data_IF_648612285231
#
_entry.id   IF_648612285231
#
_cell.length_a   1.000
_cell.length_b   1.000
_cell.length_c   1.000
_cell.angle_alpha   90.00
_cell.angle_beta   90.00
_cell.angle_gamma   90.00
#
_symmetry.space_group_name_H-M   'P 1'
#
loop_
_entity.id
_entity.type
_entity.pdbx_description
1 polymer ?
#
# COMPACT_ATOMS: atom_id res chain seq x y z
N UNK A 1 -38.64 -6.34 -29.06
CA UNK A 1 -38.40 -7.17 -27.49
C UNK A 1 -36.80 -6.54 -26.88
N UNK A 2 -36.27 -5.92 -26.08
CA UNK A 2 -35.35 -5.31 -25.78
C UNK A 2 -34.62 -6.14 -24.41
N UNK A 3 -32.95 -6.86 -25.32
CA UNK A 3 -33.08 -8.30 -24.63
C UNK A 3 -32.37 -8.00 -22.66
N UNK A 4 -33.02 -8.20 -21.88
CA UNK A 4 -32.48 -7.82 -20.77
C UNK A 4 -31.22 -8.12 -20.33
N UNK A 5 -30.15 -8.62 -20.72
CA UNK A 5 -28.89 -8.70 -20.24
C UNK A 5 -28.02 -7.58 -20.67
N UNK A 6 -28.67 -6.40 -21.44
CA UNK A 6 -27.79 -5.85 -21.81
C UNK A 6 -27.45 -4.37 -20.72
N UNK A 7 -28.65 -4.38 -19.76
CA UNK A 7 -29.05 -3.81 -18.75
C UNK A 7 -27.82 -4.55 -17.68
N UNK A 8 -27.63 -5.58 -17.00
CA UNK A 8 -26.69 -5.85 -16.03
C UNK A 8 -25.66 -5.31 -16.21
N UNK A 9 -24.63 -5.89 -17.84
CA UNK A 9 -23.47 -5.41 -18.10
C UNK A 9 -23.51 -3.62 -17.78
N UNK A 10 -24.20 -3.04 -18.34
CA UNK A 10 -23.92 -1.37 -18.09
C UNK A 10 -23.88 -1.12 -16.56
N UNK A 11 -25.13 -1.54 -15.97
CA UNK A 11 -24.55 -1.34 -14.04
C UNK A 11 -23.22 -2.08 -13.60
N UNK A 12 -22.92 -3.10 -13.82
CA UNK A 12 -21.85 -3.85 -13.41
C UNK A 12 -20.58 -2.57 -13.68
N UNK A 13 -20.52 -2.27 -14.91
CA UNK A 13 -19.56 -0.76 -15.56
C UNK A 13 -19.71 0.44 -14.82
N UNK A 14 -21.08 0.88 -14.37
CA UNK A 14 -21.06 2.36 -13.61
C UNK A 14 -21.12 2.40 -12.37
N UNK A 15 -20.91 0.96 -11.57
CA UNK A 15 -20.82 0.84 -9.96
C UNK A 15 -19.15 1.46 -10.04
N UNK A 16 -18.11 0.72 -10.49
CA UNK A 16 -16.79 1.31 -10.31
C UNK A 16 -16.53 2.88 -10.87
N UNK A 17 -17.21 2.90 -11.71
CA UNK A 17 -16.66 4.56 -12.47
C UNK A 17 -17.30 5.02 -11.38
N UNK A 18 -18.79 4.91 -10.98
CA UNK A 18 -19.40 5.78 -10.05
C UNK A 18 -18.33 6.27 -8.49
N UNK A 19 -17.79 4.89 -8.08
CA UNK A 19 -16.96 5.03 -7.06
C UNK A 19 -15.86 5.73 -7.50
N UNK A 20 -14.86 5.33 -8.61
CA UNK A 20 -14.05 6.44 -8.89
C UNK A 20 -14.62 8.02 -9.57
N UNK A 21 -15.30 8.46 -9.64
CA UNK A 21 -15.54 9.53 -9.98
C UNK A 21 -15.88 10.56 -8.73
N UNK A 22 -16.42 9.61 -8.08
CA UNK A 22 -17.15 9.69 -6.22
C UNK A 22 -15.63 10.33 -5.95
N UNK A 23 -14.57 9.45 -5.78
CA UNK A 23 -13.08 9.83 -5.21
C UNK A 23 -12.26 10.37 -5.91
N UNK A 24 -12.37 10.78 -7.29
CA UNK A 24 -11.62 12.24 -7.70
C UNK A 24 -12.61 13.65 -7.26
N UNK A 25 -13.82 13.79 -7.36
CA UNK A 25 -14.55 15.07 -6.71
C UNK A 25 -13.59 15.16 -4.99
N UNK A 26 -14.15 13.77 -4.64
CA UNK A 26 -13.22 14.29 -3.14
C UNK A 26 -11.36 14.43 -2.69
N UNK A 27 -11.05 14.18 -3.92
CA UNK A 27 -9.59 14.64 -4.03
C UNK A 27 -9.08 15.75 -4.59
N UNK A 28 -10.39 16.88 -5.21
CA UNK A 28 -9.84 17.68 -5.80
C UNK A 28 -9.78 18.46 -4.67
N UNK A 29 -10.65 19.09 -3.75
CA UNK A 29 -10.07 20.07 -2.30
C UNK A 29 -9.03 19.48 -1.56
N UNK A 30 -9.07 18.53 -1.54
CA UNK A 30 -7.89 18.24 -0.99
C UNK A 30 -5.94 18.16 -1.96
N UNK A 31 -6.52 18.53 -2.90
CA UNK A 31 -5.12 18.95 -3.62
C UNK A 31 -4.84 20.36 -4.12
N UNK A 32 -5.94 20.97 -3.84
CA UNK A 32 -6.19 22.73 -3.57
C UNK A 32 -5.14 22.92 -1.69
N UNK A 33 -5.91 22.03 -0.69
CA UNK A 33 -5.24 22.46 0.38
C UNK A 33 -3.68 22.11 0.59
N UNK A 34 -3.68 20.85 -0.55
CA UNK A 34 -1.97 20.78 -0.75
C UNK A 34 -1.20 21.81 -1.25
N UNK A 35 -2.06 23.09 -1.73
CA UNK A 35 -1.57 23.87 -2.42
C UNK A 35 -0.88 23.69 -3.95
N UNK A 36 -1.71 22.34 -4.59
CA UNK A 36 -1.27 22.10 -5.86
C UNK A 36 -2.87 22.25 -6.53
N UNK A 37 -3.06 23.22 -7.37
CA UNK A 37 -3.78 23.74 -8.21
C UNK A 37 -4.48 23.07 -9.01
N UNK A 38 -3.33 22.62 -9.93
CA UNK A 38 -3.22 21.69 -11.02
C UNK A 38 -3.67 20.48 -10.87
N UNK A 39 -3.29 19.26 -9.98
CA UNK A 39 -4.31 18.61 -9.10
C UNK A 39 -5.17 18.29 -9.28
N UNK A 40 -6.06 19.40 -8.18
CA UNK A 40 -7.29 19.90 -8.44
C UNK A 40 -8.03 20.16 -9.44
N UNK A 41 -7.50 20.45 -10.69
CA UNK A 41 -8.19 20.62 -11.68
C UNK A 41 -8.09 19.37 -12.58
N UNK A 42 -7.31 18.41 -12.26
CA UNK A 42 -7.00 17.39 -13.31
C UNK A 42 -7.92 16.38 -12.10
N UNK A 43 -8.52 16.43 -10.95
CA UNK A 43 -9.42 15.39 -10.48
C UNK A 43 -10.55 15.69 -10.60
N UNK A 44 -10.80 17.16 -10.90
CA UNK A 44 -12.50 17.44 -11.09
C UNK A 44 -12.45 16.83 -12.80
N UNK A 45 -11.16 16.80 -13.57
CA UNK A 45 -12.02 16.34 -15.25
C UNK A 45 -11.66 15.14 -15.15
N UNK A 46 -11.32 14.42 -14.70
CA UNK A 46 -11.14 13.05 -14.28
C UNK A 46 -12.56 12.92 -13.56
N UNK A 47 -13.15 13.02 -12.96
CA UNK A 47 -14.65 12.85 -11.92
C UNK A 47 -15.70 13.61 -13.27
N UNK A 48 -15.39 14.18 -13.80
CA UNK A 48 -15.96 14.67 -15.53
C UNK A 48 -16.28 13.23 -16.06
N UNK A 49 -14.92 13.19 -16.70
CA UNK A 49 -14.56 11.76 -17.58
C UNK A 49 -15.09 10.08 -16.63
N UNK A 50 -15.22 10.19 -15.80
CA UNK A 50 -15.26 8.43 -15.03
C UNK A 50 -17.18 9.20 -15.06
N UNK A 51 -17.74 9.98 -14.93
CA UNK A 51 -19.11 10.39 -14.21
C UNK A 51 -20.13 9.30 -14.82
N UNK A 52 -20.74 8.13 -14.06
CA UNK A 52 -21.31 6.99 -14.87
C UNK A 52 -23.14 7.54 -15.64
N UNK A 53 -23.77 8.62 -14.75
CA UNK A 53 -24.82 8.99 -15.19
C UNK A 53 -25.09 9.42 -16.23
N UNK A 54 -24.10 9.97 -17.10
CA UNK A 54 -24.41 10.58 -18.40
C UNK A 54 -23.97 9.94 -19.67
N UNK A 55 -24.04 8.47 -19.76
CA UNK A 55 -22.90 7.68 -20.44
C UNK A 55 -23.50 7.60 -21.77
N UNK A 56 -24.97 7.67 -21.77
CA UNK A 56 -25.96 7.45 -22.85
C UNK A 56 -26.64 9.17 -24.07
N UNK A 57 -25.66 10.46 -23.13
CA UNK A 57 -26.38 11.30 -23.61
C UNK A 57 -24.95 11.70 -24.81
N UNK A 58 -25.45 12.16 -26.25
CA UNK A 58 -24.49 13.10 -27.12
C UNK A 58 -23.74 14.10 -26.34
N UNK A 59 -24.45 14.89 -25.62
CA UNK A 59 -23.41 16.18 -25.51
C UNK A 59 -22.09 15.50 -23.78
N UNK A 60 -22.65 14.65 -23.40
CA UNK A 60 -21.63 13.56 -22.60
C UNK A 60 -20.16 13.22 -23.19
N UNK A 61 -20.37 12.63 -24.32
CA UNK A 61 -19.52 11.91 -25.08
C UNK A 61 -18.36 13.51 -25.67
N UNK A 62 -18.87 14.76 -25.92
CA UNK A 62 -18.11 15.75 -26.12
C UNK A 62 -17.44 16.45 -24.88
N UNK A 63 -18.07 16.51 -23.51
CA UNK A 63 -17.57 16.88 -22.50
C UNK A 63 -16.30 15.78 -21.57
N UNK A 64 -16.83 14.06 -22.38
CA UNK A 64 -15.46 13.26 -21.84
C UNK A 64 -14.37 13.74 -22.65
N UNK A 65 -14.80 13.90 -24.11
CA UNK A 65 -13.54 13.86 -25.14
C UNK A 65 -12.85 15.27 -24.70
N UNK A 66 -13.62 16.19 -24.36
CA UNK A 66 -12.69 18.00 -24.01
C UNK A 66 -12.18 17.09 -22.83
N UNK A 67 -12.90 16.53 -21.71
CA UNK A 67 -11.98 16.76 -20.45
C UNK A 67 -10.58 15.68 -20.73
N UNK A 68 -11.17 14.66 -21.43
CA UNK A 68 -9.34 14.02 -21.69
C UNK A 68 -8.35 14.43 -22.51
N UNK A 69 -9.06 15.17 -23.00
CA UNK A 69 -7.58 16.37 -24.11
C UNK A 69 -7.01 17.04 -23.31
N UNK A 70 -8.14 17.65 -22.65
CA UNK A 70 -7.16 18.93 -21.73
C UNK A 70 -6.21 18.06 -20.62
N UNK A 71 -6.93 16.67 -19.86
CA UNK A 71 -5.75 15.81 -18.92
C UNK A 71 -4.65 15.96 -20.00
N UNK A 72 -4.83 15.06 -21.39
CA UNK A 72 -3.62 14.65 -21.70
C UNK A 72 -2.70 15.76 -22.23
N UNK A 73 -3.21 16.79 -22.31
CA UNK A 73 -2.35 17.93 -22.25
C UNK A 73 -1.45 18.70 -20.84
N UNK A 74 -2.46 18.61 -20.42
CA UNK A 74 -1.88 18.98 -19.05
C UNK A 74 -1.06 17.42 -18.45
N UNK A 75 -0.91 16.72 -19.06
CA UNK A 75 -0.16 15.88 -18.44
C UNK A 75 0.97 15.57 -19.23
N UNK A 76 0.82 16.29 -20.19
CA UNK A 76 2.12 16.54 -21.53
C UNK A 76 3.00 17.71 -21.02
N UNK A 77 1.93 19.08 -20.80
CA UNK A 77 2.97 20.20 -20.49
C UNK A 77 3.22 20.29 -19.03
N UNK A 78 2.21 19.70 -18.48
CA UNK A 78 3.13 19.89 -16.60
C UNK A 78 3.44 18.50 -15.71
N UNK A 79 3.63 17.77 -16.00
CA UNK A 79 3.78 17.19 -15.24
C UNK A 79 4.93 17.11 -14.51
N UNK A 80 6.49 17.82 -14.36
CA UNK A 80 6.62 18.30 -13.58
C UNK A 80 6.73 19.52 -11.93
N UNK A 81 5.91 20.41 -12.78
CA UNK A 81 5.09 21.40 -11.63
C UNK A 81 4.64 20.61 -10.51
N UNK A 82 3.48 19.73 -11.35
CA UNK A 82 2.24 19.15 -10.07
C UNK A 82 3.33 18.61 -9.31
N UNK A 83 4.08 17.57 -9.39
CA UNK A 83 5.23 16.48 -8.69
C UNK A 83 6.15 17.66 -7.80
N UNK A 84 6.78 18.67 -8.19
CA UNK A 84 7.49 19.92 -7.57
C UNK A 84 6.57 20.15 -6.90
N UNK A 85 5.60 20.60 -6.54
CA UNK A 85 4.29 21.25 -5.67
C UNK A 85 4.25 20.37 -4.65
N UNK A 86 3.98 19.30 -5.16
CA UNK A 86 3.50 18.06 -3.99
C UNK A 86 4.49 17.93 -3.10
N UNK A 87 6.16 17.44 -3.57
CA UNK A 87 7.25 18.05 -2.72
C UNK A 87 7.37 19.15 -1.94
N UNK A 88 7.30 20.64 -2.53
CA UNK A 88 7.39 21.41 -1.95
C UNK A 88 6.32 21.60 -0.50
N UNK A 89 5.23 20.53 -0.87
CA UNK A 89 4.14 20.81 0.55
C UNK A 89 4.78 19.81 1.52
N UNK A 90 5.36 18.66 0.89
CA UNK A 90 5.59 17.71 1.76
C UNK A 90 6.86 18.29 2.78
N UNK A 91 7.49 18.23 2.35
CA UNK A 91 9.02 19.63 2.97
C UNK A 91 8.04 20.11 3.79
N UNK A 92 7.11 21.57 3.46
CA UNK A 92 6.80 22.52 4.41
C UNK A 92 6.29 21.70 5.36
N UNK A 93 5.26 20.58 5.43
CA UNK A 93 4.83 19.84 6.10
C UNK A 93 5.58 19.16 7.28
N UNK A 94 6.81 18.46 6.57
CA UNK A 94 8.16 18.07 7.25
C UNK A 94 8.48 18.97 8.45
N UNK A 95 8.69 20.36 8.25
CA UNK A 95 9.68 21.33 8.55
C UNK A 95 8.59 21.83 9.73
N UNK A 96 7.62 22.01 9.29
CA UNK A 96 6.42 22.37 10.29
C UNK A 96 6.37 21.39 11.25
N UNK A 97 6.21 19.71 11.15
CA UNK A 97 6.39 19.21 12.14
C UNK A 97 7.49 18.80 13.24
N UNK A 98 8.66 19.11 12.39
CA UNK A 98 10.10 19.17 13.10
C UNK A 98 10.00 20.83 14.10
N UNK A 99 9.38 21.79 13.66
CA UNK A 99 9.47 23.20 14.09
C UNK A 99 8.47 23.59 15.14
N UNK A 100 7.15 23.04 15.03
CA UNK A 100 5.82 23.29 15.88
C UNK A 100 5.27 21.77 16.60
N UNK A 101 5.45 20.86 16.14
CA UNK A 101 5.63 20.00 16.25
C UNK A 101 4.23 19.21 16.40
N UNK A 102 3.38 17.98 16.77
CA UNK A 102 1.58 18.18 16.33
C UNK A 102 0.55 18.74 15.92
N UNK A 103 1.13 19.37 17.46
CA UNK A 103 0.07 20.97 17.88
C UNK A 103 -0.13 22.03 16.28
N UNK A 104 1.18 22.48 15.76
CA UNK A 104 0.95 23.43 14.43
C UNK A 104 0.33 22.97 13.49
N UNK A 105 -0.28 21.37 13.47
CA UNK A 105 -1.21 21.30 12.30
C UNK A 105 -2.56 21.59 12.25
N UNK A 106 -3.02 22.37 11.33
CA UNK A 106 -4.17 22.37 11.23
C UNK A 106 -5.12 21.66 10.67
N UNK A 107 -5.96 22.19 10.73
CA UNK A 107 -7.40 20.70 10.34
C UNK A 107 -6.75 20.51 8.70
N UNK A 108 -6.41 21.62 7.90
CA UNK A 108 -6.58 21.83 6.81
C UNK A 108 -5.14 20.67 6.32
N UNK A 109 -4.22 20.98 6.98
CA UNK A 109 -3.26 20.18 7.15
C UNK A 109 -3.61 18.61 7.36
N UNK A 110 -4.52 18.12 8.29
CA UNK A 110 -4.50 16.75 8.66
C UNK A 110 -5.13 16.00 7.77
N UNK A 111 -6.12 16.90 6.79
CA UNK A 111 -6.89 16.49 6.00
C UNK A 111 -6.55 16.13 4.52
N UNK A 112 -5.05 17.26 4.47
CA UNK A 112 -3.79 16.67 3.45
C UNK A 112 -3.09 15.76 3.06
N UNK A 113 -2.82 15.56 4.75
CA UNK A 113 -1.90 14.01 5.27
C UNK A 113 -2.84 12.68 5.35
N UNK A 114 -4.21 12.75 5.66
CA UNK A 114 -5.36 11.68 5.61
C UNK A 114 -5.56 11.42 4.02
N UNK A 115 -5.67 12.27 3.39
CA UNK A 115 -6.29 11.56 2.54
C UNK A 115 -4.83 11.38 0.84
N UNK A 116 -3.63 12.27 1.06
CA UNK A 116 -2.28 11.25 1.09
C UNK A 116 -2.42 9.45 1.21
N UNK A 117 -2.67 9.30 2.58
CA UNK A 117 -2.75 8.02 3.30
C UNK A 117 -3.51 7.16 2.54
N UNK A 118 -4.85 7.59 2.11
CA UNK A 118 -5.39 6.66 1.25
C UNK A 118 -5.25 6.74 -0.22
N UNK A 119 -4.40 8.22 -0.77
CA UNK A 119 -4.33 7.67 -1.63
C UNK A 119 -2.86 6.77 -2.14
N UNK A 120 -2.14 6.81 -1.09
CA UNK A 120 -1.41 5.34 -1.10
C UNK A 120 -1.78 4.24 -1.18
N UNK A 121 -2.95 3.88 -0.54
CA UNK A 121 -3.71 2.33 -0.50
C UNK A 121 -4.33 2.38 -1.91
N UNK A 122 -4.99 3.37 -2.24
CA UNK A 122 -5.35 3.36 -3.86
C UNK A 122 -4.53 3.33 -5.13
N UNK A 123 -3.58 3.93 -4.78
CA UNK A 123 -2.10 3.37 -5.51
C UNK A 123 -1.90 2.09 -5.38
N UNK A 124 -1.62 1.53 -4.60
CA UNK A 124 -1.61 -0.01 -4.29
C UNK A 124 -2.39 -0.39 -5.02
N UNK A 125 -3.65 -0.43 -5.10
CA UNK A 125 -4.66 -1.15 -6.18
C UNK A 125 -4.18 -1.00 -7.60
N UNK A 126 -3.71 0.43 -7.88
CA UNK A 126 -3.30 0.54 -9.75
C UNK A 126 -2.55 -0.07 -9.81
N UNK A 127 -1.20 0.10 -8.87
CA UNK A 127 -0.07 -0.39 -9.62
C UNK A 127 0.28 -2.08 -9.26
N UNK A 128 -1.09 -2.67 -9.12
CA UNK A 128 -0.73 -4.46 -9.04
C UNK A 128 -0.66 -4.48 -7.44
N UNK A 129 -0.30 -3.95 -6.39
CA UNK A 129 -0.44 -3.85 -5.22
C UNK A 129 -1.65 -4.33 -4.02
N UNK A 130 -2.48 -4.95 -4.39
CA UNK A 130 -3.65 -5.10 -3.42
C UNK A 130 -3.14 -4.96 -2.15
N UNK A 131 -1.85 -5.95 -1.78
CA UNK A 131 -2.22 -5.91 -0.20
C UNK A 131 -1.51 -4.89 0.62
N UNK A 132 -1.25 -3.70 -0.43
CA UNK A 132 -0.46 -2.30 0.40
C UNK A 132 -2.07 -1.95 0.11
N UNK A 133 -2.98 -1.50 -0.79
CA UNK A 133 -4.36 -0.66 -0.32
C UNK A 133 -5.08 -1.87 1.22
N UNK A 134 -4.90 -2.73 0.94
CA UNK A 134 -5.55 -3.48 2.00
C UNK A 134 -5.24 -3.21 3.55
N UNK A 135 -4.16 -2.99 3.45
CA UNK A 135 -2.91 -2.78 4.57
C UNK A 135 -3.65 -1.33 4.70
N UNK A 136 -3.68 -0.40 4.39
CA UNK A 136 -4.04 0.97 4.75
C UNK A 136 -5.09 1.41 4.40
N UNK A 137 -6.66 0.68 4.18
CA UNK A 137 -7.48 0.77 4.35
C UNK A 137 -7.77 0.29 5.79
N UNK A 138 -6.94 -0.88 6.55
CA UNK A 138 -7.15 -1.55 7.78
C UNK A 138 -7.05 -0.41 8.33
N UNK A 139 -5.99 0.15 8.89
CA UNK A 139 -5.41 1.34 9.44
C UNK A 139 -6.23 2.69 9.48
N UNK A 140 -7.28 2.75 8.90
CA UNK A 140 -8.71 3.73 8.84
C UNK A 140 -9.75 2.93 9.71
N UNK A 141 -10.00 1.38 9.69
CA UNK A 141 -10.86 1.15 10.61
C UNK A 141 -10.37 0.95 11.94
N UNK A 142 -10.97 1.55 13.02
CA UNK A 142 -10.64 1.36 14.60
C UNK A 142 -11.16 0.05 15.41
N UNK A 143 -10.41 -0.22 15.98
CA UNK A 143 -10.21 -1.80 16.22
C UNK A 143 -10.57 -2.90 15.17
N UNK A 144 -9.81 -2.66 14.31
CA UNK A 144 -9.67 -3.62 13.12
C UNK A 144 -9.07 -5.29 13.47
N UNK A 145 -8.26 -5.09 15.13
CA UNK A 145 -7.87 -6.29 15.34
C UNK A 145 -6.79 -7.09 14.64
N UNK A 146 -6.43 -8.29 15.17
CA UNK A 146 -5.31 -8.88 14.71
C UNK A 146 -5.49 -9.18 13.27
N UNK A 147 -4.87 -9.53 12.10
CA UNK A 147 -4.86 -9.74 10.71
C UNK A 147 -3.83 -10.87 10.91
N UNK A 148 -4.61 -11.99 9.90
CA UNK A 148 -4.39 -13.06 9.34
C UNK A 148 -3.38 -13.20 7.70
N UNK A 149 -2.37 -13.47 7.33
CA UNK A 149 -2.10 -13.83 5.56
C UNK A 149 -1.96 -15.11 5.30
N UNK A 150 -2.14 -15.71 4.09
CA UNK A 150 -1.63 -16.21 3.37
C UNK A 150 0.05 -17.16 3.45
N UNK A 151 0.01 -17.77 3.60
CA UNK A 151 1.65 -18.70 3.66
C UNK A 151 1.96 -18.35 2.28
N UNK A 152 1.44 -18.13 1.29
CA UNK A 152 2.09 -18.10 0.08
C UNK A 152 2.33 -16.48 -0.51
N UNK A 153 1.52 -16.16 0.43
CA UNK A 153 1.96 -14.44 0.12
C UNK A 153 3.60 -14.63 0.76
N UNK A 154 3.60 -15.23 2.42
CA UNK A 154 5.04 -14.79 2.71
C UNK A 154 6.06 -16.06 2.14
N UNK A 155 5.74 -16.86 1.64
CA UNK A 155 6.44 -17.70 0.84
C UNK A 155 6.98 -17.22 -0.16
N UNK A 156 6.59 -15.96 -1.06
CA UNK A 156 6.99 -15.21 -2.14
C UNK A 156 8.11 -14.74 -1.83
N UNK A 157 8.48 -14.35 -0.99
CA UNK A 157 9.75 -12.99 -0.15
C UNK A 157 11.11 -14.05 -0.30
N UNK A 158 11.78 -13.77 -0.81
CA UNK A 158 12.95 -14.40 -0.95
C UNK A 158 13.78 -14.37 -0.11
N UNK A 159 13.39 -12.93 1.00
CA UNK A 159 14.07 -12.61 2.33
C UNK A 159 13.47 -13.85 3.23
N UNK A 160 12.08 -13.46 3.57
CA UNK A 160 11.41 -14.55 4.06
C UNK A 160 12.29 -16.00 4.12
N UNK A 161 12.48 -16.58 2.98
CA UNK A 161 12.81 -17.89 2.69
C UNK A 161 14.17 -18.42 2.98
N UNK A 162 14.72 -17.18 2.66
CA UNK A 162 16.69 -17.20 2.85
C UNK A 162 16.53 -17.86 4.84
N UNK A 163 16.11 -17.13 5.38
CA UNK A 163 16.47 -17.57 7.09
C UNK A 163 16.03 -19.09 7.25
N UNK A 164 14.74 -19.84 6.79
CA UNK A 164 14.18 -21.04 5.88
C UNK A 164 15.34 -21.84 5.67
N UNK A 165 15.99 -21.59 4.52
CA UNK A 165 16.50 -22.47 3.88
C UNK A 165 18.19 -22.42 4.68
N UNK A 166 18.64 -21.49 5.49
CA UNK A 166 19.36 -21.86 6.41
C UNK A 166 19.28 -22.49 7.50
N UNK A 167 17.98 -22.42 7.90
CA UNK A 167 17.77 -23.79 8.92
C UNK A 167 17.40 -24.61 8.30
N UNK A 168 17.03 -25.13 7.06
CA UNK A 168 17.18 -26.46 6.57
C UNK A 168 18.16 -26.94 6.38
N UNK A 169 19.45 -25.82 5.72
CA UNK A 169 20.47 -26.79 6.04
C UNK A 169 21.21 -26.71 7.28
N UNK A 170 21.34 -26.64 8.16
CA UNK A 170 21.24 -26.67 9.31
C UNK A 170 20.87 -28.04 10.20
N UNK A 171 19.57 -28.27 9.84
CA UNK A 171 18.74 -29.36 10.09
C UNK A 171 18.98 -30.72 9.39
N UNK A 172 19.94 -30.65 8.19
CA UNK A 172 20.58 -31.78 7.61
C UNK A 172 21.85 -32.32 8.35
N UNK A 173 22.57 -31.08 9.22
CA UNK A 173 23.71 -31.65 9.70
C UNK A 173 23.57 -32.31 11.42
N UNK A 174 21.99 -31.93 11.76
CA UNK A 174 21.66 -32.50 13.23
C UNK A 174 21.98 -34.02 13.36
N UNK A 175 22.10 -33.99 14.57
CA UNK A 175 22.38 -35.74 15.20
C UNK A 175 20.40 -36.05 14.57
N UNK A 176 20.58 -37.75 14.31
CA UNK A 176 19.23 -38.37 14.13
C UNK A 176 18.26 -38.27 15.55
N UNK A 177 19.16 -38.49 16.32
CA UNK A 177 18.19 -38.05 18.28
C UNK A 177 18.06 -36.77 18.51
N UNK A 178 17.74 -35.64 17.39
CA UNK A 178 17.41 -33.98 17.88
C UNK A 178 16.24 -34.31 17.14
N UNK A 179 15.40 -33.81 17.94
CA UNK A 179 13.66 -34.10 17.58
C UNK A 179 13.39 -32.26 17.45
N UNK A 180 13.63 -31.70 17.76
CA UNK A 180 14.12 -30.11 17.89
C UNK A 180 14.56 -29.40 17.33
N UNK A 181 14.42 -28.56 16.82
CA UNK A 181 15.29 -26.93 16.43
C UNK A 181 14.25 -26.26 16.11
N UNK A 182 14.93 -24.86 16.80
CA UNK A 182 14.28 -23.59 17.01
C UNK A 182 15.48 -22.09 15.83
N UNK A 183 14.82 -21.45 15.06
CA UNK A 183 15.20 -20.28 14.45
C UNK A 183 14.59 -18.91 15.48
N UNK A 184 15.57 -18.34 16.41
CA UNK A 184 15.42 -17.32 17.48
C UNK A 184 14.79 -16.18 16.32
N UNK A 185 14.02 -15.56 16.86
CA UNK A 185 12.95 -14.20 16.14
C UNK A 185 13.85 -13.26 15.50
N UNK A 186 13.88 -13.22 14.14
CA UNK A 186 14.54 -12.50 12.89
C UNK A 186 13.84 -11.37 12.51
N UNK A 187 14.48 -10.30 12.77
CA UNK A 187 13.77 -9.19 12.07
C UNK A 187 14.57 -9.17 10.53
N UNK A 188 13.49 -9.40 9.88
CA UNK A 188 13.75 -9.17 8.31
C UNK A 188 13.16 -8.10 7.88
N UNK A 189 13.71 -7.15 7.04
CA UNK A 189 13.67 -5.83 6.33
C UNK A 189 13.41 -5.42 5.11
N UNK A 190 12.19 -5.25 4.07
CA UNK A 190 12.48 -4.80 2.95
C UNK A 190 13.46 -3.46 2.59
N UNK A 191 14.64 -3.12 1.75
CA UNK A 191 14.82 -1.66 0.77
C UNK A 191 14.04 -1.52 0.14
N UNK A 192 13.85 -0.47 -0.57
CA UNK A 192 13.77 -0.03 -2.34
C UNK A 192 14.50 -1.11 -3.69
N UNK A 193 15.51 -1.63 -3.12
CA UNK A 193 15.95 -2.04 -3.98
C UNK A 193 15.71 -3.84 -3.87
N UNK A 194 15.07 -3.89 -3.13
CA UNK A 194 14.47 -5.83 -3.33
C UNK A 194 13.57 -6.12 -4.32
N UNK A 195 13.69 -7.32 -5.03
CA UNK A 195 13.09 -7.91 -5.61
C UNK A 195 11.73 -8.65 -5.44
N UNK A 196 11.77 -8.37 -4.47
CA UNK A 196 10.15 -8.82 -3.45
C UNK A 196 9.65 -7.42 -3.17
N UNK A 197 9.25 -6.80 -3.85
CA UNK A 197 8.91 -5.79 -2.86
C UNK A 197 7.26 -5.44 -2.54
N UNK A 198 6.60 -6.33 -3.43
CA UNK A 198 5.24 -6.46 -3.08
C UNK A 198 5.45 -6.70 -1.47
N UNK A 199 5.73 -7.85 -0.75
CA UNK A 199 5.75 -8.37 0.37
C UNK A 199 6.52 -6.91 0.82
N UNK A 200 7.53 -6.46 0.88
CA UNK A 200 7.92 -5.81 1.52
C UNK A 200 6.96 -3.98 1.59
N UNK A 201 6.42 -4.14 0.78
CA UNK A 201 5.67 -2.60 0.66
C UNK A 201 4.90 -3.10 1.68
N UNK A 202 3.51 -4.35 1.78
CA UNK A 202 2.85 -4.37 2.54
C UNK A 202 3.23 -4.55 4.29
N UNK A 203 4.57 -5.24 4.32
CA UNK A 203 4.78 -5.87 5.43
C UNK A 203 6.13 -5.72 6.36
N UNK A 204 6.40 -4.34 5.91
CA UNK A 204 7.85 -3.98 6.40
C UNK A 204 7.83 -3.41 7.62
N UNK A 205 8.70 -3.71 9.00
CA UNK A 205 9.58 -4.83 8.84
C UNK A 205 8.80 -6.13 9.94
N UNK A 206 9.17 -7.59 8.97
CA UNK A 206 8.52 -8.56 9.73
C UNK A 206 9.31 -9.07 10.18
N UNK A 207 9.10 -9.64 11.64
CA UNK A 207 9.68 -10.29 12.56
C UNK A 207 9.25 -11.75 12.52
N UNK A 208 9.93 -12.61 11.84
CA UNK A 208 9.89 -14.18 11.48
C UNK A 208 10.93 -15.09 12.84
N UNK A 209 9.41 -16.15 13.35
CA UNK A 209 10.31 -17.39 14.14
C UNK A 209 10.04 -18.37 13.60
N UNK A 210 10.77 -19.72 13.76
CA UNK A 210 10.55 -20.80 12.91
C UNK A 210 10.69 -21.70 14.05
N UNK A 211 10.25 -23.13 14.08
CA UNK A 211 10.59 -23.79 14.86
C UNK A 211 10.32 -25.89 13.99
N UNK A 212 11.51 -26.01 14.30
CA UNK A 212 11.28 -27.45 13.35
C UNK A 212 11.13 -28.61 14.12
N UNK A 213 10.11 -29.37 13.84
CA UNK A 213 10.08 -30.64 14.96
C UNK A 213 10.27 -31.65 13.43
N UNK A 214 10.81 -33.12 14.23
CA UNK A 214 11.28 -34.14 13.28
C UNK A 214 9.73 -35.04 13.47
N UNK A 215 9.05 -35.23 12.49
CA UNK A 215 7.77 -35.82 12.18
C UNK A 215 8.22 -36.78 10.80
N UNK A 216 7.80 -38.22 11.51
CA UNK A 216 8.43 -39.64 10.49
C UNK A 216 9.34 -39.27 9.26
N UNK A 217 10.73 -39.03 10.37
CA UNK A 217 11.85 -38.93 9.58
C UNK A 217 11.80 -37.97 8.45
N UNK A 218 11.17 -36.52 8.72
CA UNK A 218 10.99 -35.75 7.90
C UNK A 218 10.94 -34.47 8.87
N UNK A 219 11.83 -32.78 8.38
CA UNK A 219 11.93 -31.90 9.33
C UNK A 219 10.30 -31.35 8.86
N UNK A 220 9.39 -30.98 10.21
CA UNK A 220 8.23 -30.28 9.52
C UNK A 220 8.44 -28.61 10.60
N UNK A 221 8.81 -27.84 9.56
CA UNK A 221 8.92 -26.15 10.34
C UNK A 221 7.71 -25.16 10.37
N UNK A 222 7.48 -25.35 11.90
CA UNK A 222 6.26 -24.53 12.03
C UNK A 222 6.44 -22.68 12.00
N UNK A 223 6.03 -21.90 11.30
CA UNK A 223 6.79 -20.91 10.79
C UNK A 223 5.54 -19.55 11.44
N UNK A 224 6.24 -18.75 12.14
CA UNK A 224 5.14 -17.76 12.95
C UNK A 224 5.60 -16.44 12.28
N UNK A 225 5.40 -15.92 11.51
CA UNK A 225 5.25 -14.02 10.88
C UNK A 225 4.67 -13.31 11.65
N UNK A 226 5.21 -12.10 12.27
CA UNK A 226 4.62 -11.10 13.09
C UNK A 226 4.97 -9.79 12.20
N UNK A 227 3.92 -8.53 12.38
CA UNK A 227 4.01 -7.75 11.47
C UNK A 227 3.68 -6.30 12.76
N UNK A 228 3.92 -5.06 12.76
CA UNK A 228 3.06 -4.11 13.60
C UNK A 228 3.33 -3.13 12.78
N UNK A 229 1.79 -3.18 12.25
CA UNK A 229 2.11 -1.73 11.23
C UNK A 229 1.76 -0.24 11.97
N UNK A 230 2.77 0.32 12.11
CA UNK A 230 2.88 1.60 12.78
C UNK A 230 3.98 2.68 12.24
N UNK A 231 3.44 3.58 11.61
CA UNK A 231 4.38 4.86 11.13
C UNK A 231 5.50 5.09 12.07
N UNK A 232 6.59 5.19 11.81
CA UNK A 232 7.42 6.11 12.82
C UNK A 232 7.39 7.38 12.62
N UNK A 233 7.98 7.78 13.86
CA UNK A 233 7.84 9.81 13.94
C UNK A 233 8.86 10.38 12.91
N UNK A 234 9.62 9.21 12.25
CA UNK A 234 10.65 9.47 11.33
C UNK A 234 11.10 8.64 10.54
N UNK A 235 11.12 8.70 9.02
CA UNK A 235 11.13 7.67 7.99
C UNK A 235 10.73 8.33 6.89
N UNK A 236 11.28 7.65 5.22
CA UNK A 236 10.84 8.49 4.05
C UNK A 236 9.95 6.67 3.55
N UNK A 237 9.12 6.98 3.49
CA UNK A 237 8.11 5.85 2.26
C UNK A 237 8.44 6.56 0.87
N UNK A 238 9.17 5.34 -0.20
CA UNK A 238 8.23 6.05 -1.80
C UNK A 238 7.33 5.77 -2.22
N UNK A 239 6.55 7.19 -2.41
CA UNK A 239 5.09 7.08 -3.11
C UNK A 239 5.11 6.46 -4.85
N UNK A 240 6.52 7.10 -5.40
CA UNK A 240 6.36 6.39 -6.62
C UNK A 240 7.87 7.48 -7.27
N UNK A 241 8.07 6.26 -8.28
CA UNK A 241 9.53 6.59 -9.27
C UNK A 241 8.92 7.03 -10.71
N UNK A 242 8.97 8.17 -11.00
CA UNK A 242 9.09 8.49 -12.72
C UNK A 242 9.99 9.02 -13.54
N UNK A 243 10.36 8.97 -14.46
CA UNK A 243 11.57 9.08 -15.13
C UNK A 243 13.09 9.79 -14.59
N UNK A 244 13.21 8.74 -13.91
CA UNK A 244 14.19 9.03 -12.56
C UNK A 244 14.44 9.78 -11.82
N UNK A 245 13.21 10.31 -11.43
CA UNK A 245 13.06 10.91 -9.82
C UNK A 245 12.18 10.23 -8.96
N UNK A 246 11.90 10.24 -7.52
CA UNK A 246 12.04 9.19 -7.16
C UNK A 246 11.13 10.37 -6.24
N UNK A 247 9.10 10.39 -5.68
CA UNK A 247 8.87 10.90 -4.95
C UNK A 247 8.87 10.35 -3.94
N UNK A 248 9.38 11.29 -2.60
CA UNK A 248 8.86 10.52 -1.10
C UNK A 248 8.54 11.10 -0.31
N UNK A 249 7.46 10.44 0.37
CA UNK A 249 6.84 10.98 1.70
C UNK A 249 6.90 10.55 2.86
N UNK A 250 6.95 11.33 3.91
CA UNK A 250 7.83 11.30 5.11
C UNK A 250 6.24 10.62 6.01
N UNK A 251 6.88 9.58 6.81
CA UNK A 251 6.38 8.88 7.38
C UNK A 251 5.98 9.64 8.99
N UNK A 252 6.54 10.58 9.43
CA UNK A 252 6.22 11.22 10.29
C UNK A 252 5.29 12.11 10.16
N UNK A 253 4.89 12.62 8.86
CA UNK A 253 3.48 12.80 8.60
C UNK A 253 2.15 11.80 9.02
N UNK A 254 2.60 10.63 8.69
CA UNK A 254 2.09 9.54 8.73
C UNK A 254 1.56 9.66 10.70
N UNK A 255 2.35 9.48 11.22
CA UNK A 255 2.89 9.35 12.57
C UNK A 255 1.98 9.99 13.21
N UNK A 256 1.70 11.74 12.64
CA UNK A 256 1.09 12.04 13.40
C UNK A 256 -0.90 12.29 13.38
N UNK A 257 -0.77 11.27 11.92
CA UNK A 257 -2.48 10.88 12.21
C UNK A 257 -2.73 9.39 13.18
N UNK A 258 -1.59 9.01 14.02
CA UNK A 258 -1.84 8.07 14.37
C UNK A 258 -2.00 8.93 15.87
N UNK A 259 -1.22 9.47 16.40
CA UNK A 259 -1.03 10.15 17.50
C UNK A 259 -2.59 10.97 17.62
N UNK A 260 -2.94 11.79 16.88
CA UNK A 260 -4.40 12.31 16.66
C UNK A 260 -5.40 11.33 16.92
N UNK A 261 -5.57 9.92 16.47
CA UNK A 261 -6.41 9.50 16.69
C UNK A 261 -7.33 8.75 15.30
N UNK A 262 -6.35 9.36 13.93
CA UNK A 262 -7.15 9.25 12.77
C UNK A 262 -6.86 8.14 11.89
N UNK A 263 -5.31 7.56 12.38
CA UNK A 263 -5.69 6.15 12.01
C UNK A 263 -4.86 5.07 12.91
N UNK A 264 -5.31 4.04 12.79
CA UNK A 264 -5.09 2.75 14.17
C UNK A 264 -4.42 2.16 13.71
N UNK A 265 -2.70 1.79 14.54
CA UNK A 265 -1.97 0.95 14.62
C UNK A 265 -2.60 -0.38 14.28
N UNK A 266 -2.29 -1.56 14.02
CA UNK A 266 -2.50 -2.93 14.82
C UNK A 266 -1.10 -3.47 14.22
N UNK A 267 -1.58 -4.79 14.48
CA UNK A 267 -0.50 -6.03 14.29
C UNK A 267 -1.24 -6.96 13.76
N UNK A 268 -0.57 -7.57 12.55
CA UNK A 268 -0.85 -8.60 12.06
C UNK A 268 -0.17 -9.55 12.22
N UNK A 269 0.03 -10.77 12.12
CA UNK A 269 0.24 -12.35 12.32
C UNK A 269 -0.15 -13.46 11.47
N UNK A 270 0.50 -14.36 10.98
CA UNK A 270 0.41 -15.74 10.84
C UNK A 270 1.19 -16.88 10.66
N UNK A 271 0.76 -17.84 10.67
CA UNK A 271 1.37 -19.05 10.95
C UNK A 271 1.49 -19.98 9.98
N UNK A 272 2.28 -20.54 9.42
CA UNK A 272 2.14 -21.86 8.00
C UNK A 272 2.99 -22.61 8.66
N UNK A 273 3.26 -24.12 8.22
CA UNK A 273 3.58 -25.02 8.16
C UNK A 273 4.26 -25.42 6.90
N UNK A 274 6.22 -26.03 6.82
CA UNK A 274 6.73 -26.16 5.59
C UNK A 274 7.74 -27.33 5.88
N UNK A 275 7.69 -28.20 4.82
CA UNK A 275 8.67 -29.28 5.29
C UNK A 275 9.68 -28.96 4.76
N UNK A 276 11.45 -29.71 5.51
CA UNK A 276 12.47 -29.31 4.79
C UNK A 276 12.86 -29.66 3.16
N UNK A 277 11.46 -30.73 2.89
CA UNK A 277 11.72 -31.22 1.06
C UNK A 277 11.24 -29.95 0.28
N UNK A 278 10.51 -28.71 1.02
CA UNK A 278 9.54 -28.11 0.09
C UNK A 278 10.63 -27.59 -0.73
N UNK A 279 10.40 -27.52 -2.21
CA UNK A 279 10.86 -27.20 -3.55
C UNK A 279 11.38 -25.71 -3.85
N UNK A 280 10.75 -25.22 -2.71
CA UNK A 280 10.39 -23.52 -2.61
C UNK A 280 12.19 -22.96 -1.38
N UNK A 281 12.45 -24.33 -0.60
CA UNK A 281 13.70 -24.05 0.31
C UNK A 281 14.61 -24.43 -0.10
N UNK A 282 14.54 -25.50 -1.95
CA UNK A 282 15.81 -26.30 -1.73
C UNK A 282 15.86 -25.39 -3.40
N UNK A 283 15.65 -24.03 -4.04
CA UNK A 283 15.82 -24.00 -5.25
C UNK A 283 16.08 -22.19 -4.10
#
# INVERSE_FOLDING_TARGET
MSHPKSKLGLRLIQIPLGVLSLWAILYAPIALLWHVPLASILFVLLALLLNPFNINRRRSWVIRSTALSIIIVLLLLFPYKVLESTEDRMRFLSDKLVTEGISGFEFGDKIAIYGAHIFMGMGGLITGYPEVAIETLFMIIPGAGDRSWSSDFAMESPRIRKPLKLMVAQLQQLPMQTNEYSLKKKRIAWTRYDSDERVGWALNPVRLEAVANRIEGRWRINCKATVSMRYPSRGWLLLFSHAGRDIHFEEGLLWVLQEIGWIFPYQGSWEWNVYSDDYRLLS
#
